data_IF_105292902383
#
_entry.id   IF_105292902383
#
_cell.length_a   1.000
_cell.length_b   1.000
_cell.length_c   1.000
_cell.angle_alpha   90.00
_cell.angle_beta   90.00
_cell.angle_gamma   90.00
#
_symmetry.space_group_name_H-M   'P 1'
#
loop_
_entity.id
_entity.type
_entity.pdbx_description
1 polymer ?
#
# COMPACT_ATOMS: atom_id res chain seq x y z
N UNK A 1 -30.04 3.45 5.79
CA UNK A 1 -28.95 3.71 5.12
C UNK A 1 -27.99 4.57 5.91
N UNK A 2 -26.79 4.85 5.46
CA UNK A 2 -25.48 4.77 6.39
C UNK A 2 -24.61 3.50 6.11
N UNK A 3 -23.98 3.16 5.15
CA UNK A 3 -23.30 1.90 5.34
C UNK A 3 -21.89 2.03 4.35
N UNK A 4 -21.90 3.81 4.40
CA UNK A 4 -20.46 3.89 3.71
C UNK A 4 -19.69 5.30 3.94
N UNK A 5 -19.19 5.39 4.31
CA UNK A 5 -18.24 6.55 4.59
C UNK A 5 -16.88 6.56 3.84
N UNK A 6 -16.48 8.15 3.35
CA UNK A 6 -15.46 8.42 2.43
C UNK A 6 -14.52 9.77 3.25
N UNK A 7 -13.11 9.13 3.72
CA UNK A 7 -12.48 9.97 4.28
C UNK A 7 -11.30 10.80 3.31
N UNK A 8 -11.28 12.03 3.31
CA UNK A 8 -10.06 12.82 2.76
C UNK A 8 -8.89 12.81 3.93
N UNK A 9 -8.25 11.78 4.16
CA UNK A 9 -7.16 12.03 5.33
C UNK A 9 -6.16 11.09 4.45
N UNK A 10 -5.10 11.36 5.30
CA UNK A 10 -3.56 10.05 4.92
C UNK A 10 -4.09 8.72 5.67
N UNK A 11 -3.91 7.97 4.82
CA UNK A 11 -4.50 6.16 5.83
C UNK A 11 -3.14 6.05 7.12
N UNK A 12 -2.07 6.79 7.28
CA UNK A 12 -0.98 6.95 8.18
C UNK A 12 -2.01 7.44 9.57
N UNK A 13 -3.00 8.39 9.62
CA UNK A 13 -3.89 9.40 10.57
C UNK A 13 -4.75 8.32 10.70
N UNK A 14 -5.19 7.66 10.04
CA UNK A 14 -6.89 6.75 10.22
C UNK A 14 -6.67 5.61 11.68
N UNK A 15 -7.73 5.96 12.41
CA UNK A 15 -8.24 5.64 13.84
C UNK A 15 -8.88 4.13 13.45
N UNK A 16 -9.42 3.84 14.49
CA UNK A 16 -10.29 2.67 15.00
C UNK A 16 -10.35 1.16 14.18
N UNK A 17 -10.67 0.94 14.80
CA UNK A 17 -10.46 -0.98 14.27
C UNK A 17 -11.16 -2.14 13.33
N UNK A 18 -11.27 -2.55 12.51
CA UNK A 18 -11.48 -2.91 11.48
C UNK A 18 -12.05 -4.75 11.15
N UNK A 19 -12.84 -5.33 11.10
CA UNK A 19 -12.87 -7.06 10.97
C UNK A 19 -12.50 -7.41 9.89
N UNK A 20 -12.47 -6.46 8.47
CA UNK A 20 -11.55 -7.06 7.27
C UNK A 20 -11.22 -5.05 6.98
N UNK A 21 -10.02 -5.57 6.50
CA UNK A 21 -9.31 -4.12 5.96
C UNK A 21 -8.40 -4.69 4.39
N UNK A 22 -8.86 -3.85 3.06
CA UNK A 22 -8.14 -4.14 1.95
C UNK A 22 -7.81 -2.90 1.31
N UNK A 23 -6.47 -3.11 0.93
CA UNK A 23 -5.56 -2.25 -0.43
C UNK A 23 -5.20 -2.76 -0.92
N UNK A 24 -5.56 -1.67 -2.51
CA UNK A 24 -5.88 -2.23 -3.62
C UNK A 24 -4.64 -1.29 -4.53
N UNK A 25 -3.66 -1.93 -5.17
CA UNK A 25 -2.23 -1.21 -5.84
C UNK A 25 -2.11 0.26 -5.33
N UNK A 26 -2.14 0.10 -3.61
CA UNK A 26 -1.32 1.34 -3.01
C UNK A 26 -0.14 1.15 -2.68
N UNK A 27 0.10 -0.05 -2.82
CA UNK A 27 1.81 -0.30 -1.94
C UNK A 27 2.96 -0.38 -2.86
N UNK A 28 2.52 -0.39 -4.40
CA UNK A 28 3.62 0.37 -5.17
C UNK A 28 3.78 1.71 -4.77
N UNK A 29 3.28 2.60 -4.19
CA UNK A 29 2.82 4.06 -3.96
C UNK A 29 3.91 4.71 -2.99
N UNK A 30 4.29 3.58 -2.01
CA UNK A 30 4.28 3.44 -0.51
C UNK A 30 6.14 3.66 -0.92
N UNK A 31 6.74 2.78 -1.66
CA UNK A 31 8.40 2.53 -1.77
C UNK A 31 8.79 1.38 -0.54
N UNK A 32 9.92 0.81 -1.10
CA UNK A 32 9.91 -0.21 -0.18
C UNK A 32 10.62 -0.33 1.49
N UNK A 33 10.87 0.87 1.22
CA UNK A 33 11.65 1.46 2.38
C UNK A 33 10.43 1.53 3.66
N UNK A 34 9.34 1.70 3.40
CA UNK A 34 8.29 1.89 4.20
C UNK A 34 7.21 0.94 4.40
N UNK A 35 7.54 -0.27 3.69
CA UNK A 35 6.74 -1.39 4.00
C UNK A 35 6.69 -1.61 5.20
N UNK A 36 7.30 -1.69 6.47
CA UNK A 36 7.22 -1.99 7.59
C UNK A 36 6.59 -1.16 8.48
N UNK A 37 6.05 0.03 8.28
CA UNK A 37 5.22 0.98 8.86
C UNK A 37 3.88 1.15 7.98
N UNK A 38 3.81 0.92 6.50
CA UNK A 38 2.82 0.26 6.15
C UNK A 38 1.83 -1.19 6.87
N UNK A 39 2.66 -1.90 6.71
CA UNK A 39 2.15 -3.18 7.32
C UNK A 39 1.46 -3.33 8.69
N UNK A 40 2.67 -2.37 9.55
CA UNK A 40 2.50 -1.93 10.97
C UNK A 40 0.96 -1.12 11.28
N UNK A 41 0.55 0.12 10.00
CA UNK A 41 -0.24 0.90 10.66
C UNK A 41 -2.21 -0.12 10.24
N UNK A 42 -2.10 -1.24 9.30
CA UNK A 42 -2.90 -1.72 8.75
C UNK A 42 -3.02 -3.12 10.16
N UNK A 43 -2.12 -3.42 10.34
CA UNK A 43 -2.26 -4.21 11.69
C UNK A 43 -2.76 -3.47 12.40
N UNK A 44 -2.45 -2.29 13.13
CA UNK A 44 -3.16 -1.44 14.04
C UNK A 44 -4.55 -1.36 13.97
N UNK A 45 -4.96 -1.43 12.44
CA UNK A 45 -6.36 -0.44 12.14
C UNK A 45 -7.02 -2.24 12.21
N UNK A 46 -6.60 -3.57 12.31
CA UNK A 46 -7.42 -4.57 12.83
C UNK A 46 -7.30 -5.16 13.70
N UNK A 47 -8.55 -5.56 14.10
CA UNK A 47 -9.29 -6.30 15.41
C UNK A 47 -8.58 -7.77 15.29
N UNK A 48 -8.47 -8.00 16.80
CA UNK A 48 -7.39 -9.34 16.78
C UNK A 48 -8.71 -10.17 16.47
N UNK A 49 -8.04 -11.03 15.25
CA UNK A 49 -8.54 -12.37 14.37
C UNK A 49 -9.35 -11.40 13.14
N UNK A 50 -8.95 -10.16 12.92
CA UNK A 50 -9.49 -9.68 11.55
C UNK A 50 -8.72 -9.83 10.52
N UNK A 51 -9.40 -9.57 9.16
CA UNK A 51 -8.48 -10.00 8.30
C UNK A 51 -7.85 -8.53 7.13
N UNK A 52 -6.68 -9.29 6.53
CA UNK A 52 -6.22 -7.96 5.75
C UNK A 52 -6.36 -8.84 4.29
N UNK A 53 -6.63 -8.27 2.74
CA UNK A 53 -6.28 -8.04 1.50
C UNK A 53 -5.20 -7.40 1.19
N UNK A 54 -4.20 -7.70 0.66
CA UNK A 54 -3.45 -6.85 -0.59
C UNK A 54 -3.54 -6.97 -2.10
N UNK A 55 -3.61 -6.30 -2.74
CA UNK A 55 -3.79 -6.53 -4.11
C UNK A 55 -2.64 -5.75 -4.79
N UNK A 56 -1.41 -6.08 -5.11
CA UNK A 56 -0.25 -5.04 -5.89
C UNK A 56 0.31 -5.90 -6.89
N UNK A 57 0.66 -4.67 -7.45
CA UNK A 57 1.68 -5.26 -9.07
C UNK A 57 3.02 -6.15 -8.32
N UNK A 58 3.31 -6.70 -8.85
CA UNK A 58 4.51 -7.80 -8.75
C UNK A 58 5.34 -7.78 -9.59
N UNK A 59 6.91 -7.71 -9.59
CA UNK A 59 7.83 -7.74 -10.10
C UNK A 59 8.60 -9.54 -9.70
N UNK A 60 9.32 -9.71 -10.53
CA UNK A 60 10.42 -10.77 -10.33
C UNK A 60 11.69 -10.04 -9.66
N UNK A 61 12.25 -11.08 -8.55
CA UNK A 61 13.24 -10.18 -7.63
C UNK A 61 14.55 -10.04 -8.51
N UNK A 62 15.11 -10.97 -9.42
CA UNK A 62 16.31 -10.87 -10.38
C UNK A 62 15.92 -9.49 -10.76
N UNK A 63 14.70 -9.14 -11.60
CA UNK A 63 14.31 -7.54 -12.34
C UNK A 63 14.14 -6.75 -11.50
N UNK A 64 13.77 -6.55 -10.31
CA UNK A 64 13.71 -5.57 -9.35
C UNK A 64 14.76 -4.56 -8.56
N UNK A 65 16.10 -5.56 -8.64
CA UNK A 65 17.14 -4.87 -8.18
C UNK A 65 17.82 -3.65 -9.95
N UNK A 66 17.63 -4.36 -11.16
CA UNK A 66 17.75 -3.73 -11.87
C UNK A 66 16.85 -2.81 -12.42
N UNK A 67 15.48 -2.82 -12.39
CA UNK A 67 14.59 -1.98 -11.77
C UNK A 67 14.42 -0.67 -11.22
N UNK A 68 15.13 -1.13 -10.00
CA UNK A 68 15.69 -0.04 -8.93
C UNK A 68 16.47 0.81 -9.64
N UNK A 69 17.66 0.97 -10.91
CA UNK A 69 18.73 1.23 -10.72
C UNK A 69 18.22 1.85 -12.19
N UNK A 70 17.66 1.73 -13.27
CA UNK A 70 17.29 2.10 -14.38
C UNK A 70 15.64 2.85 -14.47
N UNK A 71 15.63 4.14 -14.16
CA UNK A 71 14.61 4.92 -13.73
C UNK A 71 14.06 4.47 -15.52
N UNK A 72 12.58 4.20 -15.66
CA UNK A 72 12.05 3.74 -16.53
C UNK A 72 10.89 4.91 -17.22
N UNK A 73 10.86 4.86 -18.49
CA UNK A 73 9.32 5.60 -19.02
C UNK A 73 8.54 5.42 -17.95
N UNK A 74 7.88 4.46 -17.38
CA UNK A 74 6.80 4.36 -16.33
C UNK A 74 7.23 5.14 -15.11
N UNK A 75 8.36 5.20 -14.57
CA UNK A 75 9.07 5.86 -13.18
C UNK A 75 9.02 7.15 -13.50
N UNK A 76 9.59 7.71 -14.74
CA UNK A 76 10.02 8.94 -15.11
C UNK A 76 8.63 9.70 -15.99
N UNK A 77 7.73 9.35 -16.34
CA UNK A 77 6.59 10.19 -16.55
C UNK A 77 5.08 9.68 -16.70
N UNK A 78 5.01 8.20 -16.19
CA UNK A 78 3.65 8.37 -15.48
C UNK A 78 3.21 8.29 -13.97
N UNK A 79 3.90 6.97 -13.24
CA UNK A 79 3.84 7.36 -11.88
C UNK A 79 5.44 7.63 -11.62
N UNK A 80 5.66 8.75 -11.26
CA UNK A 80 6.92 9.04 -10.63
C UNK A 80 6.59 9.17 -8.70
N UNK A 81 7.72 7.95 -8.57
CA UNK A 81 7.69 7.68 -7.36
C UNK A 81 7.57 6.19 -7.38
N UNK A 82 6.82 5.48 -8.02
CA UNK A 82 6.30 3.96 -7.94
C UNK A 82 7.77 3.10 -7.75
N UNK A 83 7.73 2.39 -7.07
CA UNK A 83 9.00 1.22 -7.06
C UNK A 83 8.68 -0.11 -8.07
#
# INVERSE_FOLDING_TARGET
DNRIEILLEDYRDLTGHYDKLVSIEMIEAIGSEHYDEYFAKCNELLRPGGQMLIQAITTCDRQHELLKKDVDFIQRYIFPGGC
#
